data_IF_410664005807
#
_entry.id   IF_410664005807
#
_cell.length_a   1.000
_cell.length_b   1.000
_cell.length_c   1.000
_cell.angle_alpha   90.00
_cell.angle_beta   90.00
_cell.angle_gamma   90.00
#
_symmetry.space_group_name_H-M   'P 1'
#
loop_
_entity.id
_entity.type
_entity.pdbx_description
1 polymer ?
#
# COMPACT_ATOMS: atom_id res chain seq x y z
N UNK A 1 -11.20 -9.71 -16.76
CA UNK A 1 -10.31 -8.43 -16.92
C UNK A 1 -10.24 -7.57 -15.71
N UNK A 2 -10.10 -7.88 -14.37
CA UNK A 2 -10.26 -6.87 -13.71
C UNK A 2 -8.47 -7.17 -12.07
N UNK A 3 -8.08 -7.59 -12.54
CA UNK A 3 -6.68 -8.09 -11.67
C UNK A 3 -5.54 -7.39 -12.11
N UNK A 4 -5.39 -6.57 -12.94
CA UNK A 4 -4.47 -5.35 -13.70
C UNK A 4 -4.54 -4.36 -12.83
N UNK A 5 -5.88 -3.96 -13.01
CA UNK A 5 -6.49 -2.38 -12.83
C UNK A 5 -6.09 -2.19 -11.00
N UNK A 6 -6.87 -3.55 -10.52
CA UNK A 6 -6.66 -3.59 -9.18
C UNK A 6 -5.10 -3.68 -8.09
N UNK A 7 -4.19 -4.24 -9.33
CA UNK A 7 -2.83 -4.52 -8.79
C UNK A 7 -2.09 -3.03 -9.36
N UNK A 8 -2.21 -2.36 -10.49
CA UNK A 8 -1.91 -1.01 -10.75
C UNK A 8 -2.42 -0.25 -9.45
N UNK A 9 -3.67 0.18 -9.01
CA UNK A 9 -4.36 0.53 -8.15
C UNK A 9 -3.85 0.58 -6.50
N UNK A 10 -3.43 -0.77 -6.61
CA UNK A 10 -2.56 -1.02 -4.89
C UNK A 10 -0.89 -0.32 -5.22
N UNK A 11 -0.56 -0.23 -6.04
CA UNK A 11 1.14 0.23 -6.15
C UNK A 11 1.05 1.19 -6.54
N UNK A 12 0.04 2.11 -6.58
CA UNK A 12 -0.39 3.33 -6.47
C UNK A 12 -0.28 4.11 -5.11
N UNK A 13 -1.31 3.50 -4.58
CA UNK A 13 -1.64 3.41 -3.48
C UNK A 13 -0.70 3.25 -2.00
N UNK A 14 -0.08 2.11 -2.52
CA UNK A 14 1.49 1.90 -1.32
C UNK A 14 2.43 3.23 -1.88
N UNK A 15 2.66 3.20 -2.94
CA UNK A 15 3.74 4.48 -3.33
C UNK A 15 3.07 5.99 -2.72
N UNK A 16 1.95 6.09 -2.52
CA UNK A 16 1.82 6.90 -1.91
C UNK A 16 1.74 7.14 0.02
N UNK A 17 1.42 5.67 0.17
CA UNK A 17 1.59 5.81 1.75
C UNK A 17 3.31 5.81 2.08
N UNK A 18 4.08 5.42 0.84
CA UNK A 18 5.61 5.50 1.32
C UNK A 18 5.87 7.18 1.08
N UNK A 19 5.09 8.17 0.36
CA UNK A 19 5.71 9.55 0.23
C UNK A 19 5.32 10.07 2.02
N UNK A 20 4.52 9.40 2.29
CA UNK A 20 3.63 10.26 3.22
C UNK A 20 4.79 10.24 4.72
N UNK A 21 4.85 11.41 5.86
CA UNK A 21 5.62 10.91 6.93
C UNK A 21 5.40 9.43 7.53
N UNK A 22 6.33 9.10 7.79
CA UNK A 22 5.87 7.86 8.96
C UNK A 22 4.99 7.52 10.25
N UNK A 23 4.45 8.35 10.38
CA UNK A 23 3.57 8.79 11.99
C UNK A 23 2.12 8.50 11.14
N UNK A 24 2.01 9.25 9.92
CA UNK A 24 0.82 9.49 9.04
C UNK A 24 0.58 7.67 8.38
N UNK A 25 1.21 6.90 8.15
CA UNK A 25 0.99 5.50 7.50
C UNK A 25 0.48 4.93 7.93
N UNK A 26 0.66 4.64 9.77
CA UNK A 26 -0.55 3.80 9.83
C UNK A 26 -2.08 3.91 10.18
N UNK A 27 -2.57 5.46 10.42
CA UNK A 27 -3.44 5.73 10.19
C UNK A 27 -4.08 5.84 8.91
N UNK A 28 -3.42 5.66 7.77
CA UNK A 28 -3.67 5.80 6.58
C UNK A 28 -4.27 4.33 6.20
N UNK A 29 -3.50 3.29 6.64
CA UNK A 29 -3.40 1.84 6.14
C UNK A 29 -5.09 1.70 7.21
N UNK A 30 -5.04 1.76 8.80
CA UNK A 30 -5.86 1.79 9.70
C UNK A 30 -7.62 2.19 8.93
N UNK A 31 -7.24 3.50 8.48
CA UNK A 31 -8.39 4.18 7.34
C UNK A 31 -8.98 2.92 5.94
N UNK A 32 -8.21 2.67 5.41
CA UNK A 32 -7.84 1.37 4.43
C UNK A 32 -9.00 -0.11 4.97
N UNK A 33 -8.45 -0.53 6.42
CA UNK A 33 -9.09 -1.59 6.79
C UNK A 33 -10.88 -1.39 7.19
N UNK A 34 -11.04 0.26 7.80
CA UNK A 34 -12.58 0.51 7.89
C UNK A 34 -12.96 0.75 6.52
N UNK A 35 -12.51 1.68 5.49
CA UNK A 35 -13.39 1.37 4.49
C UNK A 35 -13.77 0.28 3.37
N UNK A 36 -12.43 -1.01 3.53
CA UNK A 36 -12.79 -1.71 1.99
C UNK A 36 -12.29 -3.27 3.11
N UNK A 37 -12.27 -3.34 4.27
CA UNK A 37 -11.80 -4.84 5.13
C UNK A 37 -10.80 -4.63 5.61
N UNK A 38 -10.49 -5.79 6.28
CA UNK A 38 -9.40 -5.97 6.86
C UNK A 38 -8.09 -6.71 5.85
N UNK A 39 -9.04 -7.64 4.74
CA UNK A 39 -8.11 -8.22 4.28
C UNK A 39 -8.02 -7.17 3.06
N UNK A 40 -8.52 -5.90 2.54
CA UNK A 40 -7.76 -5.59 1.74
C UNK A 40 -6.49 -4.19 2.38
N UNK A 41 -6.71 -3.76 4.08
CA UNK A 41 -5.62 -3.33 4.60
C UNK A 41 -4.38 -4.09 4.64
N UNK A 42 -4.47 -5.63 5.00
CA UNK A 42 -2.98 -6.47 5.27
C UNK A 42 -2.61 -6.40 3.79
N UNK A 43 -3.57 -6.93 2.41
CA UNK A 43 -2.92 -6.94 1.18
C UNK A 43 -2.12 -5.60 1.06
N UNK A 44 -2.65 -4.28 0.79
CA UNK A 44 -1.97 -3.15 0.69
C UNK A 44 -0.27 -3.01 1.72
N UNK A 45 -0.76 -2.80 2.94
CA UNK A 45 0.69 -3.59 4.07
C UNK A 45 1.39 -4.43 3.38
N UNK A 46 0.95 -5.54 2.65
CA UNK A 46 2.36 -6.19 2.06
C UNK A 46 3.26 -5.73 0.89
N UNK A 47 1.95 -5.25 0.13
CA UNK A 47 2.33 -4.09 -1.27
C UNK A 47 3.24 -3.24 -0.70
N UNK A 48 3.07 -2.22 0.20
CA UNK A 48 4.02 -1.37 1.00
C UNK A 48 5.44 -1.89 1.33
N UNK A 49 5.24 -2.72 2.11
CA UNK A 49 6.74 -3.44 2.75
C UNK A 49 7.61 -4.13 0.98
N UNK A 50 6.94 -4.11 0.24
CA UNK A 50 7.37 -5.21 -1.71
C UNK A 50 7.91 -3.64 -2.01
N UNK A 51 6.91 -2.78 -2.35
CA UNK A 51 7.84 -1.38 -3.07
C UNK A 51 8.87 -0.77 -1.70
N UNK A 52 9.10 -0.33 -0.88
CA UNK A 52 9.87 -0.34 -0.08
C UNK A 52 11.16 -1.26 0.13
N UNK A 53 10.93 -2.51 -0.28
CA UNK A 53 12.26 -3.47 -0.41
C UNK A 53 12.50 -3.03 -2.12
N UNK A 54 11.89 -3.00 -3.02
CA UNK A 54 12.01 -2.52 -4.29
C UNK A 54 13.08 -1.13 -4.18
N UNK A 55 12.12 -0.03 -3.53
CA UNK A 55 13.44 0.55 -3.42
C UNK A 55 14.66 0.52 -2.61
N UNK A 56 14.66 -0.23 -1.96
CA UNK A 56 16.05 -0.10 -0.83
C UNK A 56 16.87 -0.76 -1.88
N UNK A 57 16.46 -1.68 -3.07
CA UNK A 57 17.04 -2.60 -3.97
C UNK A 57 17.57 -1.71 -5.70
N UNK A 58 17.08 -0.83 -5.83
CA UNK A 58 17.25 0.05 -6.69
C UNK A 58 18.32 0.91 -6.77
N UNK A 59 19.01 0.83 -7.92
CA UNK A 59 20.70 1.05 -7.53
C UNK A 59 20.84 2.63 -7.98
#
# INVERSE_FOLDING_TARGET
MTDAIEQRRRECEARYVLSMPYAQRKPWLDSIGKRRGLEAQKYLEAEVKRQFRLKKEAP
#
